data_IF_516885863090
#
_entry.id   IF_516885863090
#
_cell.length_a   1.000
_cell.length_b   1.000
_cell.length_c   1.000
_cell.angle_alpha   90.00
_cell.angle_beta   90.00
_cell.angle_gamma   90.00
#
_symmetry.space_group_name_H-M   'P 1'
#
loop_
_entity.id
_entity.type
_entity.pdbx_description
1 polymer ?
#
# COMPACT_ATOMS: atom_id res chain seq x y z
N UNK A 1 -27.29 -33.05 20.70
CA UNK A 1 -27.89 -32.07 20.32
C UNK A 1 -27.43 -30.70 20.67
N UNK A 2 -26.15 -30.24 20.23
CA UNK A 2 -25.88 -28.71 21.05
C UNK A 2 -26.55 -27.90 20.03
N UNK A 3 -27.74 -27.28 19.63
CA UNK A 3 -28.40 -25.95 18.87
C UNK A 3 -27.55 -25.04 19.58
N UNK A 4 -26.45 -23.49 18.88
CA UNK A 4 -26.41 -22.72 19.43
C UNK A 4 -27.45 -21.88 19.34
N UNK A 5 -28.35 -21.44 20.35
CA UNK A 5 -29.55 -20.56 20.93
C UNK A 5 -28.56 -19.05 20.46
N UNK A 6 -28.75 -19.15 19.25
CA UNK A 6 -28.74 -17.04 19.15
C UNK A 6 -29.89 -16.16 19.79
N UNK A 7 -29.41 -15.98 20.89
CA UNK A 7 -30.22 -15.07 21.74
C UNK A 7 -30.16 -13.49 20.57
N UNK A 8 -31.36 -13.51 19.74
CA UNK A 8 -31.93 -12.38 19.35
C UNK A 8 -32.21 -11.28 20.22
N UNK A 9 -31.50 -10.94 21.55
CA UNK A 9 -31.06 -10.13 22.28
C UNK A 9 -31.93 -8.42 21.40
N UNK A 10 -32.91 -8.23 21.05
CA UNK A 10 -33.48 -6.68 20.80
C UNK A 10 -32.60 -5.94 20.68
N UNK A 11 -32.00 -5.71 19.58
CA UNK A 11 -32.05 -4.07 18.45
C UNK A 11 -31.14 -4.36 17.52
N UNK A 12 -31.88 -4.97 16.43
CA UNK A 12 -31.05 -4.92 14.71
C UNK A 12 -30.41 -3.47 15.32
N UNK A 13 -28.58 -3.75 14.91
CA UNK A 13 -28.36 -2.19 14.56
C UNK A 13 -28.85 -1.51 13.56
N UNK A 14 -29.22 -0.41 13.29
CA UNK A 14 -29.75 0.80 12.49
C UNK A 14 -28.34 0.69 11.50
N UNK A 15 -27.47 -0.01 11.86
CA UNK A 15 -25.85 -0.53 11.17
C UNK A 15 -26.01 -0.92 9.51
N UNK A 16 -27.41 -2.22 9.70
CA UNK A 16 -27.06 -3.30 8.37
C UNK A 16 -28.21 -2.40 7.55
N UNK A 17 -28.97 -1.65 7.78
CA UNK A 17 -29.38 -0.90 6.45
C UNK A 17 -28.82 0.06 5.66
N UNK A 18 -27.84 0.82 6.47
CA UNK A 18 -26.84 1.65 5.34
C UNK A 18 -25.76 1.63 4.94
N UNK A 19 -25.31 0.19 6.06
CA UNK A 19 -23.50 -0.46 5.01
C UNK A 19 -24.16 -1.12 3.87
N UNK A 20 -25.21 -1.55 3.61
CA UNK A 20 -25.54 -2.59 2.36
C UNK A 20 -25.27 -0.79 1.11
N UNK A 21 -25.80 0.02 1.11
CA UNK A 21 -26.04 1.01 0.31
C UNK A 21 -24.57 1.91 -0.09
N UNK A 22 -23.62 1.84 0.93
CA UNK A 22 -22.36 2.73 1.22
C UNK A 22 -21.32 1.71 0.62
N UNK A 23 -21.05 -0.13 0.69
CA UNK A 23 -20.22 -0.78 -0.31
C UNK A 23 -21.01 -1.04 -1.79
N UNK A 24 -22.07 -0.93 -1.87
CA UNK A 24 -22.84 -0.86 -3.34
C UNK A 24 -22.35 0.07 -4.37
N UNK A 25 -22.10 1.96 -3.57
CA UNK A 25 -21.43 2.90 -3.85
C UNK A 25 -20.15 2.62 -4.43
N UNK A 26 -19.61 2.51 -3.34
CA UNK A 26 -18.09 1.78 -3.08
C UNK A 26 -17.85 0.74 -4.77
N UNK A 27 -18.86 0.23 -4.72
CA UNK A 27 -18.17 -1.36 -5.89
C UNK A 27 -19.14 -0.61 -7.05
N UNK A 28 -19.72 0.46 -7.50
CA UNK A 28 -19.88 0.73 -8.68
C UNK A 28 -19.11 1.82 -9.27
N UNK A 29 -18.52 2.62 -8.14
CA UNK A 29 -17.26 3.51 -8.44
C UNK A 29 -16.27 2.86 -9.20
N UNK A 30 -15.71 1.88 -8.30
CA UNK A 30 -14.56 0.63 -8.40
C UNK A 30 -14.70 -0.06 -9.93
N UNK A 31 -16.08 -0.37 -10.42
CA UNK A 31 -16.36 -0.73 -11.21
C UNK A 31 -16.31 -0.35 -12.80
N UNK A 32 -16.50 0.83 -12.33
CA UNK A 32 -16.27 1.99 -13.57
C UNK A 32 -14.64 2.46 -13.65
N UNK A 33 -14.12 3.04 -12.21
CA UNK A 33 -12.50 2.93 -12.39
C UNK A 33 -12.31 1.25 -13.02
N UNK A 34 -12.15 0.27 -13.04
CA UNK A 34 -11.79 -0.95 -13.34
C UNK A 34 -12.01 -1.10 -14.83
N UNK A 35 -13.59 -0.50 -15.08
CA UNK A 35 -13.77 -0.75 -16.41
C UNK A 35 -12.36 0.53 -17.37
N UNK A 36 -12.61 1.98 -17.38
CA UNK A 36 -11.95 2.89 -17.58
C UNK A 36 -10.32 2.81 -17.57
N UNK A 37 -9.59 1.34 -17.03
CA UNK A 37 -8.42 1.04 -16.80
C UNK A 37 -8.11 -0.05 -17.82
N UNK A 38 -8.74 -0.91 -17.67
CA UNK A 38 -9.10 -2.01 -18.75
C UNK A 38 -9.22 -1.54 -20.61
N UNK A 39 -9.91 -0.61 -20.47
CA UNK A 39 -9.76 0.27 -21.75
C UNK A 39 -8.52 0.72 -22.17
N UNK A 40 -8.11 1.40 -21.49
CA UNK A 40 -6.74 2.46 -21.28
C UNK A 40 -5.74 1.65 -21.78
N UNK A 41 -5.35 0.58 -20.84
CA UNK A 41 -4.23 -0.53 -21.23
C UNK A 41 -4.45 -1.72 -21.47
N UNK A 42 -3.68 -1.66 -22.72
CA UNK A 42 -4.00 -3.24 -23.83
C UNK A 42 -2.88 -4.11 -22.80
N UNK A 43 -2.20 -4.13 -21.96
CA UNK A 43 -1.94 -5.19 -21.08
C UNK A 43 -2.18 -4.67 -19.63
N UNK A 44 -2.79 -5.95 -19.60
CA UNK A 44 -3.51 -6.25 -17.92
C UNK A 44 -1.81 -6.76 -17.46
N UNK A 45 -0.69 -7.28 -17.70
CA UNK A 45 0.92 -7.73 -17.14
C UNK A 45 1.35 -6.66 -16.89
N UNK A 46 0.82 -5.51 -18.06
CA UNK A 46 1.54 -4.14 -17.79
C UNK A 46 1.20 -3.50 -16.80
N UNK A 47 -0.10 -3.43 -16.28
CA UNK A 47 -0.72 -2.91 -15.31
C UNK A 47 -0.51 -3.34 -14.10
N UNK A 48 -0.60 -4.44 -14.05
CA UNK A 48 -0.04 -5.43 -12.69
C UNK A 48 1.40 -5.03 -12.32
N UNK A 49 2.68 -5.32 -13.03
CA UNK A 49 3.87 -4.74 -12.78
C UNK A 49 3.99 -3.45 -12.57
N UNK A 50 3.60 -2.00 -13.63
CA UNK A 50 3.45 -0.55 -12.82
C UNK A 50 3.16 -0.56 -11.49
N UNK A 51 1.88 -1.29 -10.91
CA UNK A 51 1.39 -1.11 -9.90
C UNK A 51 2.13 -1.75 -8.86
N UNK A 52 2.48 -3.00 -8.93
CA UNK A 52 3.60 -3.57 -8.31
C UNK A 52 4.55 -2.89 -7.66
N UNK A 53 5.11 -2.35 -9.06
CA UNK A 53 6.50 -1.26 -9.38
C UNK A 53 6.46 -0.06 -8.16
N UNK A 54 5.14 0.54 -8.07
CA UNK A 54 4.85 1.26 -7.40
C UNK A 54 4.71 1.42 -5.88
N UNK A 55 3.75 0.49 -5.90
CA UNK A 55 3.29 0.45 -4.80
C UNK A 55 4.05 -1.03 -3.24
N UNK A 56 4.24 -1.85 -3.73
CA UNK A 56 5.63 -2.92 -3.06
C UNK A 56 6.89 -2.40 -2.72
N UNK A 57 7.52 -1.07 -3.16
CA UNK A 57 8.51 -0.89 -2.33
C UNK A 57 8.19 0.30 -0.70
N UNK A 58 6.66 0.57 -1.31
CA UNK A 58 6.65 0.86 0.38
C UNK A 58 5.88 0.47 1.27
N UNK A 59 5.12 -0.69 0.89
CA UNK A 59 4.85 -1.98 1.51
C UNK A 59 5.86 -3.02 2.54
N UNK A 60 6.39 -2.95 1.35
CA UNK A 60 7.84 -4.54 1.66
C UNK A 60 8.74 -4.22 3.00
N UNK A 61 9.23 -2.83 3.14
CA UNK A 61 10.19 -3.11 4.94
C UNK A 61 9.02 -3.00 6.20
N UNK A 62 7.73 -2.51 5.70
CA UNK A 62 6.88 -2.40 6.99
C UNK A 62 6.05 -3.61 6.87
N UNK A 63 5.72 -4.08 6.32
CA UNK A 63 5.36 -5.58 5.93
C UNK A 63 6.26 -6.75 6.40
N UNK A 64 7.94 -6.64 6.56
CA UNK A 64 8.51 -7.51 7.41
C UNK A 64 8.97 -7.32 8.65
N UNK A 65 9.00 -5.89 8.99
CA UNK A 65 9.10 -5.22 10.17
C UNK A 65 7.82 -6.18 11.33
N UNK A 66 6.73 -6.38 10.44
CA UNK A 66 5.80 -7.30 11.34
C UNK A 66 6.65 -8.34 11.70
N UNK A 67 7.64 -9.26 11.05
CA UNK A 67 8.10 -10.53 11.62
C UNK A 67 8.84 -10.45 12.55
N UNK A 68 9.53 -8.99 13.02
CA UNK A 68 10.54 -9.21 14.18
C UNK A 68 9.69 -9.00 15.24
N UNK A 69 9.65 -9.80 15.92
CA UNK A 69 9.05 -10.24 17.13
C UNK A 69 9.27 -8.97 18.78
N UNK A 70 10.46 -8.05 18.58
CA UNK A 70 11.15 -7.41 19.99
C UNK A 70 11.14 -6.09 19.65
N UNK A 71 10.78 -5.47 18.87
CA UNK A 71 11.62 -3.97 18.07
C UNK A 71 10.24 -2.74 18.20
N UNK A 72 10.09 -2.25 19.18
CA UNK A 72 9.50 -0.96 19.70
C UNK A 72 10.34 -0.26 17.91
N UNK A 73 8.95 -0.23 16.89
CA UNK A 73 8.99 0.89 15.86
C UNK A 73 10.15 2.03 15.88
N UNK A 74 11.04 2.65 16.07
CA UNK A 74 11.78 4.02 16.64
C UNK A 74 11.22 4.39 15.15
N UNK A 75 11.03 4.25 13.97
CA UNK A 75 10.82 4.88 12.76
C UNK A 75 9.45 5.71 12.69
N UNK A 76 9.31 6.20 11.81
CA UNK A 76 7.93 6.93 11.07
C UNK A 76 7.65 6.03 10.10
N UNK A 77 6.47 4.99 10.84
CA UNK A 77 6.17 3.89 9.56
C UNK A 77 5.73 4.53 8.36
N UNK A 78 4.75 6.01 8.69
CA UNK A 78 3.76 6.66 7.93
C UNK A 78 5.12 7.61 7.16
N UNK A 79 5.89 7.51 7.41
CA UNK A 79 7.08 7.99 6.30
C UNK A 79 7.69 7.11 5.69
N UNK A 80 7.72 5.59 5.80
CA UNK A 80 8.45 4.41 5.26
C UNK A 80 7.28 4.32 4.79
N UNK A 81 6.08 4.28 4.75
CA UNK A 81 4.67 3.80 3.67
C UNK A 81 4.79 4.80 2.97
N UNK A 82 4.97 6.08 2.82
CA UNK A 82 4.33 7.15 2.13
C UNK A 82 5.58 7.64 0.98
N UNK A 83 7.00 7.90 1.62
CA UNK A 83 7.87 8.03 0.53
C UNK A 83 8.49 7.15 -0.70
N UNK A 84 8.64 6.01 0.09
CA UNK A 84 8.97 5.17 -1.47
C UNK A 84 7.80 5.12 -2.24
N UNK A 85 6.77 5.16 -2.09
CA UNK A 85 5.63 5.27 -2.93
C UNK A 85 5.74 6.41 -3.29
N UNK A 86 5.95 7.81 -3.20
CA UNK A 86 6.04 9.27 -4.19
C UNK A 86 7.62 9.12 -4.88
N UNK A 87 8.33 8.14 -4.35
CA UNK A 87 9.89 8.38 -5.71
C UNK A 87 9.43 7.53 -6.01
N UNK A 88 8.69 6.17 -6.24
CA UNK A 88 8.35 5.32 -7.15
C UNK A 88 7.56 6.42 -8.44
N UNK A 89 6.81 6.48 -7.85
CA UNK A 89 5.43 7.70 -8.53
C UNK A 89 6.21 8.71 -9.61
N UNK A 90 7.56 9.65 -9.08
CA UNK A 90 7.86 10.26 -9.34
C UNK A 90 8.77 9.58 -10.70
N UNK A 91 9.37 8.54 -10.62
CA UNK A 91 10.46 7.72 -11.09
C UNK A 91 9.91 7.30 -12.76
N UNK A 92 8.71 6.99 -12.13
CA UNK A 92 7.41 6.53 -13.36
C UNK A 92 7.40 7.18 -14.46
N UNK A 93 6.76 8.56 -13.69
CA UNK A 93 6.07 9.72 -14.81
C UNK A 93 7.61 10.21 -15.18
N UNK A 94 8.67 10.33 -14.82
CA UNK A 94 9.74 10.77 -15.30
C UNK A 94 10.37 9.78 -16.60
N UNK A 95 10.25 8.48 -16.37
CA UNK A 95 10.26 7.66 -17.11
C UNK A 95 9.14 7.49 -18.20
N UNK A 96 8.26 7.71 -18.44
CA UNK A 96 7.00 7.74 -19.23
C UNK A 96 7.68 9.10 -20.17
N UNK A 97 8.28 10.09 -19.33
CA UNK A 97 8.63 11.96 -20.10
C UNK A 97 9.81 11.70 -20.97
N UNK A 98 10.49 10.84 -20.48
CA UNK A 98 11.95 10.56 -21.20
C UNK A 98 12.46 9.26 -22.45
N UNK A 99 11.06 9.11 -22.14
CA UNK A 99 11.03 7.44 -23.77
C UNK A 99 11.60 6.51 -23.01
N UNK A 100 11.94 6.51 -21.52
CA UNK A 100 12.54 5.45 -21.01
C UNK A 100 12.78 5.81 -19.54
N UNK A 101 13.44 4.55 -18.50
CA UNK A 101 13.29 4.96 -17.40
C UNK A 101 15.03 5.31 -17.32
N UNK A 102 15.02 6.43 -15.80
CA UNK A 102 16.21 6.82 -15.86
C UNK A 102 17.17 5.88 -15.15
N UNK A 103 18.26 5.45 -15.80
CA UNK A 103 19.35 4.37 -15.67
C UNK A 103 18.70 3.12 -16.27
N UNK A 104 17.48 3.04 -16.78
CA UNK A 104 16.74 1.47 -17.17
C UNK A 104 16.64 1.07 -16.07
N UNK A 105 16.09 1.69 -15.00
CA UNK A 105 15.73 1.44 -13.61
C UNK A 105 14.29 1.40 -13.15
N UNK A 106 13.35 0.30 -13.34
CA UNK A 106 12.28 0.38 -13.06
C UNK A 106 11.73 1.50 -11.98
N UNK A 107 10.89 1.70 -11.40
CA UNK A 107 10.34 2.53 -10.40
C UNK A 107 10.20 1.95 -9.12
N UNK A 108 10.68 0.43 -9.08
CA UNK A 108 10.49 0.04 -7.62
C UNK A 108 11.97 0.01 -6.98
N UNK A 109 13.01 0.32 -7.64
CA UNK A 109 14.36 0.27 -7.36
C UNK A 109 14.45 1.52 -6.65
N UNK A 110 14.68 2.51 -6.96
CA UNK A 110 14.38 3.92 -6.38
C UNK A 110 13.66 4.44 -5.19
N UNK A 111 12.27 3.24 -5.09
CA UNK A 111 11.41 3.55 -4.21
C UNK A 111 12.08 2.52 -2.54
N UNK A 112 12.41 1.15 -3.44
CA UNK A 112 12.97 0.14 -2.63
C UNK A 112 14.24 0.90 -1.55
N UNK A 113 15.33 1.46 -2.22
CA UNK A 113 16.41 2.43 -1.94
C UNK A 113 16.03 3.28 -0.83
N UNK A 114 14.78 4.29 -1.20
CA UNK A 114 14.44 5.00 -0.09
C UNK A 114 14.02 4.47 1.40
N UNK A 115 13.04 3.15 1.24
CA UNK A 115 12.68 2.85 2.17
C UNK A 115 14.18 2.53 3.21
N UNK A 116 14.80 2.02 2.62
CA UNK A 116 15.95 1.07 3.62
C UNK A 116 17.08 2.41 3.87
N UNK A 117 17.37 3.68 3.20
CA UNK A 117 17.75 4.92 3.84
C UNK A 117 16.88 5.44 4.97
N UNK A 118 15.68 5.70 5.03
CA UNK A 118 14.64 5.79 5.64
C UNK A 118 14.83 4.73 7.24
N UNK A 119 15.17 3.83 6.88
CA UNK A 119 15.42 2.56 7.64
C UNK A 119 16.55 2.45 8.39
N UNK A 120 17.69 2.75 7.89
CA UNK A 120 18.96 2.54 8.30
C UNK A 120 18.90 4.09 9.25
N UNK A 121 18.68 5.07 8.69
CA UNK A 121 18.59 6.13 9.35
C UNK A 121 17.86 6.55 10.77
N UNK A 122 16.72 5.97 10.43
CA UNK A 122 16.06 5.57 12.04
C UNK A 122 16.53 4.77 12.87
N UNK A 123 17.15 3.27 12.52
CA UNK A 123 18.10 2.72 13.28
C UNK A 123 19.01 3.19 13.68
N UNK A 124 19.63 3.76 13.04
CA UNK A 124 20.98 4.83 13.76
C UNK A 124 20.54 6.08 15.04
N UNK A 125 19.38 6.84 14.26
CA UNK A 125 19.10 7.43 15.80
C UNK A 125 18.32 7.20 16.78
N UNK A 126 17.83 6.20 16.38
CA UNK A 126 17.00 5.37 17.96
C UNK A 126 18.21 4.32 18.60
N UNK A 127 19.52 4.56 18.44
CA UNK A 127 20.82 4.20 19.28
C UNK A 127 21.49 5.11 19.76
N UNK A 128 21.18 6.55 19.85
CA UNK A 128 21.35 7.65 20.51
C UNK A 128 20.69 8.18 21.70
N UNK A 129 19.18 7.57 21.54
CA UNK A 129 18.47 8.14 21.85
C UNK A 129 18.60 6.99 23.75
N UNK A 130 19.77 5.72 23.47
CA UNK A 130 19.68 5.15 24.79
C UNK A 130 21.02 5.42 25.62
N UNK A 131 21.86 6.77 25.32
CA UNK A 131 22.64 6.97 25.90
C UNK A 131 23.18 8.25 26.37
#
# INVERSE_FOLDING_TARGET
MWRIQVTETGKTPVIDRTMTPMVQKGLFVMAFLALALAVTVPSVVGLWYVTGSIIVPGLLLPFLMTFRTNQSIPVNIIQLMTLPVMIAIIWFILGNLTGGYPFALEPFYPGLLTSLIIFSLSGLNGARDLK
#
